data_IF_246744307310
#
_entry.id   IF_246744307310
#
_cell.length_a   1.000
_cell.length_b   1.000
_cell.length_c   1.000
_cell.angle_alpha   90.00
_cell.angle_beta   90.00
_cell.angle_gamma   90.00
#
_symmetry.space_group_name_H-M   'P 1'
#
loop_
_entity.id
_entity.type
_entity.pdbx_description
1 polymer ?
#
# COMPACT_ATOMS: atom_id res chain seq x y z
N UNK A 1 6.20 -14.37 26.85
CA UNK A 1 4.48 -14.54 26.38
C UNK A 1 4.00 -12.96 26.21
N UNK A 2 4.65 -12.11 27.10
CA UNK A 2 3.50 -10.81 26.92
C UNK A 2 3.73 -9.90 25.27
N UNK A 3 4.60 -10.19 24.78
CA UNK A 3 5.00 -9.01 23.72
C UNK A 3 4.45 -9.57 22.39
N UNK A 4 3.93 -10.80 22.03
CA UNK A 4 2.96 -11.47 21.01
C UNK A 4 1.57 -10.51 20.92
N UNK A 5 0.76 -10.29 22.27
CA UNK A 5 -0.29 -9.77 22.50
C UNK A 5 -0.26 -8.42 21.50
N UNK A 6 0.24 -7.69 21.40
CA UNK A 6 0.63 -6.22 21.43
C UNK A 6 0.69 -5.99 19.30
N UNK A 7 0.81 -7.20 18.45
CA UNK A 7 0.59 -7.20 17.51
C UNK A 7 -0.72 -7.35 16.93
N UNK A 8 -1.82 -8.58 16.83
CA UNK A 8 -2.40 -9.04 17.00
C UNK A 8 -3.50 -7.69 17.40
N UNK A 9 -3.17 -7.17 18.31
CA UNK A 9 -4.27 -5.95 18.84
C UNK A 9 -3.97 -4.43 18.04
N UNK A 10 -2.76 -4.31 17.49
CA UNK A 10 -2.80 -3.32 16.66
C UNK A 10 -3.27 -3.27 15.56
N UNK A 11 -2.84 -4.54 14.82
CA UNK A 11 -3.85 -5.24 13.34
C UNK A 11 -5.39 -5.12 13.73
N UNK A 12 -5.93 -5.82 14.62
CA UNK A 12 -6.92 -5.37 14.73
C UNK A 12 -7.81 -3.90 15.12
N UNK A 13 -6.57 -3.27 16.00
CA UNK A 13 -7.16 -1.76 16.02
C UNK A 13 -7.35 -1.23 14.13
N UNK A 14 -5.97 -1.69 13.37
CA UNK A 14 -5.85 -0.64 12.54
C UNK A 14 -6.97 -0.88 11.80
N UNK A 15 -7.52 -2.62 11.32
CA UNK A 15 -8.29 -2.74 10.62
C UNK A 15 -9.59 -2.35 10.84
N UNK A 16 -10.27 -2.59 12.52
CA UNK A 16 -11.58 -1.62 12.90
C UNK A 16 -10.87 -0.79 12.63
N UNK A 17 -10.69 0.84 12.58
CA UNK A 17 -10.38 1.75 11.78
C UNK A 17 -10.99 1.99 10.46
N UNK A 18 -10.41 1.11 10.33
CA UNK A 18 -10.29 0.87 8.12
C UNK A 18 -11.86 0.93 8.01
N UNK A 19 -12.38 -0.61 8.54
CA UNK A 19 -13.55 -0.62 8.15
C UNK A 19 -14.68 0.20 8.66
N UNK A 20 -14.24 0.82 10.03
CA UNK A 20 -15.03 2.07 10.42
C UNK A 20 -14.94 3.29 8.93
N UNK A 21 -14.04 3.38 8.68
CA UNK A 21 -13.63 4.64 7.54
C UNK A 21 -14.70 4.78 6.12
N UNK A 22 -14.26 3.10 5.98
CA UNK A 22 -15.75 2.67 4.80
C UNK A 22 -16.98 2.81 5.00
N UNK A 23 -17.35 2.53 6.32
CA UNK A 23 -18.67 2.49 6.51
C UNK A 23 -19.46 3.80 6.57
N UNK A 24 -18.51 4.56 7.29
CA UNK A 24 -18.46 6.17 7.04
C UNK A 24 -19.17 6.98 6.02
N UNK A 25 -17.74 6.55 5.42
CA UNK A 25 -17.65 6.76 3.77
C UNK A 25 -18.90 6.67 2.91
N UNK A 26 -19.01 5.21 2.92
CA UNK A 26 -20.67 5.31 2.36
C UNK A 26 -21.81 6.06 2.48
N UNK A 27 -21.97 5.76 3.94
CA UNK A 27 -23.47 6.74 4.71
C UNK A 27 -22.85 8.29 4.61
N UNK A 28 -21.87 8.75 4.32
CA UNK A 28 -21.60 10.22 4.40
C UNK A 28 -22.32 9.88 3.01
N UNK A 29 -21.70 9.47 1.59
CA UNK A 29 -21.77 9.77 -0.03
C UNK A 29 -23.44 9.57 0.15
N UNK A 30 -24.17 8.88 0.91
CA UNK A 30 -25.52 9.03 0.10
C UNK A 30 -26.18 9.88 1.25
N UNK A 31 -25.84 10.75 1.62
CA UNK A 31 -26.41 11.94 3.07
C UNK A 31 -26.09 13.13 2.51
N UNK A 32 -24.76 13.30 1.59
CA UNK A 32 -24.66 14.56 1.60
C UNK A 32 -24.31 15.55 -0.05
N UNK A 33 -25.70 15.46 -0.56
CA UNK A 33 -25.72 15.82 -2.24
C UNK A 33 -24.95 17.16 -2.73
N UNK A 34 -24.28 17.73 -1.70
CA UNK A 34 -23.03 19.18 -1.60
C UNK A 34 -22.08 17.98 -1.36
N UNK A 35 -21.12 18.79 -2.56
CA UNK A 35 -19.90 17.97 -2.73
C UNK A 35 -18.64 18.52 -2.33
N UNK A 36 -18.93 19.94 -1.61
CA UNK A 36 -18.00 19.96 -1.01
C UNK A 36 -18.25 19.95 0.32
N UNK A 37 -19.78 19.72 1.21
CA UNK A 37 -19.02 19.25 2.12
C UNK A 37 -19.02 18.04 2.77
N UNK A 38 -19.53 16.87 1.57
CA UNK A 38 -18.61 15.44 1.41
C UNK A 38 -17.06 15.98 1.24
N UNK A 39 -16.48 16.58 0.55
CA UNK A 39 -15.30 16.35 0.34
C UNK A 39 -14.45 16.96 1.90
N UNK A 40 -14.77 17.99 2.63
CA UNK A 40 -14.57 18.12 3.59
C UNK A 40 -14.53 17.33 4.96
N UNK A 41 -15.97 16.94 5.32
CA UNK A 41 -16.09 15.62 6.06
C UNK A 41 -15.08 14.57 5.65
N UNK A 42 -15.09 13.88 4.38
CA UNK A 42 -14.45 13.05 4.08
C UNK A 42 -12.96 13.07 4.67
N UNK A 43 -12.24 13.87 4.37
CA UNK A 43 -10.84 15.03 4.48
C UNK A 43 -10.86 14.51 6.01
N UNK A 44 -12.05 14.94 6.69
CA UNK A 44 -11.55 15.53 8.51
C UNK A 44 -11.49 14.18 8.65
N UNK A 45 -12.72 12.77 8.43
CA UNK A 45 -12.87 11.73 9.09
C UNK A 45 -11.38 10.55 8.48
N UNK A 46 -11.21 10.44 7.82
CA UNK A 46 -9.77 9.91 7.27
C UNK A 46 -8.72 10.64 8.27
N UNK A 47 -8.59 12.08 8.45
CA UNK A 47 -7.34 12.43 9.60
C UNK A 47 -7.23 11.85 10.80
N UNK A 48 -9.19 12.13 11.47
CA UNK A 48 -9.25 11.56 12.65
C UNK A 48 -8.94 10.37 12.95
N UNK A 49 -9.28 9.19 11.95
CA UNK A 49 -9.19 7.80 11.88
C UNK A 49 -7.66 7.35 11.51
N UNK A 50 -7.14 8.65 11.21
CA UNK A 50 -5.22 8.00 11.38
C UNK A 50 -4.33 8.73 12.34
N UNK A 51 -5.31 9.50 12.90
CA UNK A 51 -4.63 9.87 14.23
C UNK A 51 -4.25 9.12 15.45
N UNK A 52 -4.48 8.23 15.66
CA UNK A 52 -4.26 7.57 16.62
C UNK A 52 -2.69 6.51 16.55
N UNK A 53 -2.87 5.90 14.56
CA UNK A 53 -1.37 5.47 14.32
C UNK A 53 -0.23 6.58 14.58
N UNK A 54 -0.54 7.60 13.84
CA UNK A 54 0.54 8.97 14.05
C UNK A 54 1.14 9.09 15.85
N UNK A 55 -0.21 9.39 16.63
CA UNK A 55 0.78 9.30 18.43
C UNK A 55 1.29 8.00 18.16
N UNK A 56 0.64 6.88 18.27
CA UNK A 56 1.70 5.92 18.12
C UNK A 56 3.12 5.74 17.46
N UNK A 57 3.49 6.13 16.33
CA UNK A 57 4.42 6.36 15.71
C UNK A 57 5.76 7.31 16.04
N UNK A 58 5.07 8.57 17.02
CA UNK A 58 5.62 9.37 17.33
C UNK A 58 6.32 8.70 18.38
N UNK A 59 5.04 8.28 19.48
CA UNK A 59 5.50 7.64 20.58
C UNK A 59 6.81 6.70 20.82
N UNK A 60 6.60 5.67 19.72
CA UNK A 60 7.76 4.30 19.57
C UNK A 60 8.31 4.17 18.44
N UNK A 61 8.55 5.38 17.58
CA UNK A 61 9.60 5.95 16.57
C UNK A 61 11.18 5.24 17.28
N UNK A 62 11.41 5.85 18.44
CA UNK A 62 13.11 5.52 18.52
C UNK A 62 13.38 4.01 19.07
N UNK A 63 12.35 2.96 19.34
CA UNK A 63 12.27 2.13 19.55
C UNK A 63 12.36 0.81 18.35
N UNK A 64 12.10 0.97 17.00
CA UNK A 64 11.89 0.66 15.89
C UNK A 64 12.87 1.11 15.37
N UNK A 65 13.56 -0.30 14.65
CA UNK A 65 15.10 -0.30 14.13
C UNK A 65 14.88 0.23 12.50
N UNK A 66 13.54 -0.05 11.83
CA UNK A 66 13.52 0.20 10.41
C UNK A 66 12.80 1.68 10.57
N UNK A 67 12.06 1.92 11.34
CA UNK A 67 12.46 3.90 11.39
C UNK A 67 13.76 4.83 11.55
N UNK A 68 14.47 4.26 12.29
CA UNK A 68 16.14 4.80 12.64
C UNK A 68 17.23 4.31 11.16
N UNK A 69 16.75 3.67 11.08
CA UNK A 69 17.30 2.65 9.64
C UNK A 69 18.12 3.91 8.86
N UNK A 70 18.72 4.40 8.52
CA UNK A 70 19.14 5.37 7.19
C UNK A 70 20.78 4.51 6.84
N UNK A 71 20.16 3.68 5.69
CA UNK A 71 21.34 3.58 4.69
C UNK A 71 21.20 3.73 3.58
N UNK A 72 22.27 4.28 2.89
CA UNK A 72 21.91 5.16 1.70
C UNK A 72 21.58 4.23 0.01
N UNK A 73 20.74 4.76 -0.86
CA UNK A 73 21.03 3.83 -1.91
C UNK A 73 21.25 5.04 -2.84
N UNK A 74 21.95 4.45 -4.27
CA UNK A 74 21.87 5.16 -5.47
C UNK A 74 20.97 5.23 -6.11
N UNK A 75 20.94 6.35 -6.79
CA UNK A 75 19.60 6.85 -7.67
C UNK A 75 19.55 5.83 -8.52
N UNK A 76 20.42 5.38 -9.40
CA UNK A 76 20.57 4.10 -10.55
C UNK A 76 19.72 2.93 -10.05
N UNK A 77 19.33 3.04 -9.24
CA UNK A 77 18.81 1.39 -8.31
C UNK A 77 17.36 2.24 -7.47
N UNK A 78 17.40 3.31 -7.14
CA UNK A 78 15.81 4.35 -6.79
C UNK A 78 14.65 4.35 -8.57
N UNK A 79 15.77 4.47 -9.35
CA UNK A 79 14.99 4.47 -10.96
C UNK A 79 14.82 3.13 -11.43
N UNK A 80 15.69 1.61 -10.64
CA UNK A 80 15.77 0.50 -10.90
C UNK A 80 14.24 0.19 -10.50
N UNK A 81 14.14 0.30 -9.16
CA UNK A 81 12.87 -0.22 -8.21
C UNK A 81 11.69 0.82 -8.59
N UNK A 82 11.89 1.77 -8.77
CA UNK A 82 10.63 2.83 -9.67
C UNK A 82 9.93 2.16 -11.25
N UNK A 83 11.08 1.75 -12.12
CA UNK A 83 10.84 1.09 -13.15
C UNK A 83 10.25 -0.01 -13.14
N UNK A 84 10.52 -1.14 -12.14
CA UNK A 84 10.34 -2.54 -10.94
C UNK A 84 8.83 -2.17 -10.99
N UNK A 85 8.41 -1.30 -10.12
CA UNK A 85 6.83 -1.11 -9.38
C UNK A 85 6.19 -0.57 -10.12
N UNK A 86 6.75 0.52 -11.62
CA UNK A 86 5.71 1.27 -12.79
C UNK A 86 5.42 -0.56 -14.19
N UNK A 87 6.33 -1.27 -13.83
CA UNK A 87 6.07 -2.71 -14.79
C UNK A 87 5.39 -3.11 -14.31
N UNK A 88 5.26 -3.67 -12.79
CA UNK A 88 4.27 -4.47 -12.22
C UNK A 88 2.93 -3.82 -12.40
N UNK A 89 2.39 -2.78 -11.97
CA UNK A 89 1.60 -1.97 -12.07
C UNK A 89 0.98 -2.46 -13.50
N UNK A 90 1.55 -1.99 -14.52
CA UNK A 90 0.79 -2.07 -15.72
C UNK A 90 1.05 -3.59 -16.39
N UNK A 91 1.57 -4.31 -15.84
CA UNK A 91 1.80 -5.56 -16.47
C UNK A 91 0.47 -6.47 -15.68
N UNK A 92 0.59 -5.90 -14.42
CA UNK A 92 -0.44 -6.85 -13.41
C UNK A 92 -1.87 -6.59 -13.43
N UNK A 93 -1.70 -4.95 -13.40
CA UNK A 93 -3.11 -4.51 -13.43
C UNK A 93 -3.53 -4.72 -14.89
N UNK A 94 -3.22 -5.02 -16.23
CA UNK A 94 -3.76 -5.88 -17.98
C UNK A 94 -4.30 -7.25 -17.18
N UNK A 95 -3.24 -8.04 -16.58
CA UNK A 95 -3.50 -9.60 -17.05
C UNK A 95 -4.36 -9.73 -15.28
N UNK A 96 -5.02 -9.15 -14.86
CA UNK A 96 -5.69 -9.83 -13.79
C UNK A 96 -6.94 -9.16 -14.37
N UNK A 97 -7.73 -9.86 -15.28
CA UNK A 97 -8.87 -9.73 -15.50
C UNK A 97 -10.05 -10.00 -14.89
N UNK A 98 -10.13 -9.15 -13.68
CA UNK A 98 -11.35 -9.48 -12.68
C UNK A 98 -11.98 -7.80 -13.56
N UNK A 99 -11.92 -7.28 -14.26
CA UNK A 99 -12.46 -5.90 -15.26
C UNK A 99 -14.02 -6.06 -15.62
N UNK A 100 -14.06 -7.32 -15.40
CA UNK A 100 -16.13 -7.44 -15.35
C UNK A 100 -16.65 -7.31 -14.74
N UNK A 101 -16.08 -7.57 -13.15
CA UNK A 101 -16.82 -7.42 -12.26
C UNK A 101 -17.42 -6.27 -12.00
N UNK A 102 -18.59 -6.10 -11.98
CA UNK A 102 -19.74 -4.60 -11.81
C UNK A 102 -19.21 -4.42 -10.67
N UNK A 103 -18.48 -2.66 -10.36
CA UNK A 103 -18.30 -2.19 -9.16
C UNK A 103 -20.00 -1.27 -8.78
N UNK A 104 -20.23 -1.80 -7.88
CA UNK A 104 -21.73 -0.94 -7.11
C UNK A 104 -21.10 0.43 -6.72
N UNK A 105 -20.26 0.88 -7.67
CA UNK A 105 -20.01 2.65 -7.15
C UNK A 105 -20.65 3.66 -8.07
N UNK A 106 -21.87 3.87 -6.77
CA UNK A 106 -22.36 5.10 -7.41
C UNK A 106 -21.51 6.38 -7.84
N UNK A 107 -21.22 6.18 -9.08
CA UNK A 107 -19.99 7.20 -9.96
C UNK A 107 -21.21 8.60 -9.84
N UNK A 108 -20.76 9.65 -8.81
CA UNK A 108 -21.26 11.06 -8.64
C UNK A 108 -20.14 11.34 -10.42
N UNK A 109 -21.21 12.27 -10.99
CA UNK A 109 -20.17 13.12 -11.81
C UNK A 109 -19.00 14.10 -11.13
N UNK A 110 -18.30 13.97 -10.15
CA UNK A 110 -17.77 15.11 -9.23
C UNK A 110 -16.47 14.89 -9.46
N UNK A 111 -15.88 13.83 -10.59
CA UNK A 111 -14.80 13.73 -10.47
C UNK A 111 -13.32 14.66 -11.41
N UNK A 112 -14.73 15.32 -11.72
CA UNK A 112 -14.10 16.80 -12.67
C UNK A 112 -14.07 18.18 -12.23
N UNK A 113 -14.48 18.48 -10.86
CA UNK A 113 -14.45 19.20 -10.21
C UNK A 113 -12.66 19.29 -9.66
N UNK A 114 -11.79 20.77 -9.77
CA UNK A 114 -10.38 21.17 -9.49
C UNK A 114 -10.25 20.63 -7.51
N UNK A 115 -11.64 21.01 -7.04
CA UNK A 115 -11.05 20.66 -5.63
C UNK A 115 -11.16 19.30 -5.26
N UNK A 116 -12.33 18.62 -6.00
CA UNK A 116 -11.44 16.50 -6.06
C UNK A 116 -10.53 16.50 -6.57
N UNK A 117 -9.95 17.05 -7.70
CA UNK A 117 -8.41 16.48 -8.47
C UNK A 117 -7.65 17.26 -7.07
N UNK A 118 -7.61 18.27 -6.85
CA UNK A 118 -6.69 18.91 -5.96
C UNK A 118 -6.60 18.15 -4.46
N UNK A 119 -7.78 17.72 -3.93
CA UNK A 119 -7.78 16.89 -2.51
C UNK A 119 -7.20 15.47 -3.10
N UNK A 120 -7.65 14.94 -4.59
CA UNK A 120 -7.00 13.63 -4.33
C UNK A 120 -5.38 13.32 -4.85
N UNK A 121 -4.56 14.46 -5.42
CA UNK A 121 -3.47 14.91 -5.52
C UNK A 121 -3.02 14.79 -3.79
N UNK A 122 -3.27 15.34 -2.94
CA UNK A 122 -2.88 16.11 -2.00
C UNK A 122 -2.97 14.49 -1.02
N UNK A 123 -3.86 13.84 -0.84
CA UNK A 123 -4.25 13.02 -0.45
C UNK A 123 -3.75 11.61 -0.68
N UNK A 124 -4.02 11.24 -1.94
CA UNK A 124 -3.65 9.69 -2.42
C UNK A 124 -1.83 9.94 -3.19
N UNK A 125 -1.11 11.02 -3.28
CA UNK A 125 -0.25 11.28 -3.73
C UNK A 125 0.77 11.27 -1.86
N UNK A 126 0.73 11.95 -1.32
CA UNK A 126 1.59 12.51 -0.58
C UNK A 126 0.94 11.89 1.12
N UNK A 127 -0.07 12.31 1.35
CA UNK A 127 -0.65 11.52 2.85
C UNK A 127 -1.06 10.03 3.10
N UNK A 128 -1.75 9.60 2.20
CA UNK A 128 -1.71 8.19 1.95
C UNK A 128 -0.30 7.25 1.82
N UNK A 129 0.46 7.28 1.22
CA UNK A 129 1.78 6.71 1.20
C UNK A 129 2.46 6.74 2.12
N UNK A 130 2.85 8.14 2.79
CA UNK A 130 3.26 8.21 3.96
C UNK A 130 2.73 7.49 5.32
N UNK A 131 1.48 7.76 5.06
CA UNK A 131 0.68 6.54 6.47
C UNK A 131 0.69 5.32 5.98
N UNK A 132 0.58 4.62 5.25
CA UNK A 132 0.79 3.17 4.45
C UNK A 132 2.45 2.80 4.87
N UNK A 133 3.15 3.37 4.52
CA UNK A 133 4.36 3.32 4.73
C UNK A 133 5.17 3.17 6.17
N UNK A 134 4.75 3.86 7.51
CA UNK A 134 4.33 4.40 8.24
C UNK A 134 4.27 3.09 8.95
N UNK A 135 2.68 2.75 8.93
CA UNK A 135 2.18 1.30 9.57
C UNK A 135 2.61 0.31 8.99
N UNK A 136 2.69 -0.01 7.47
CA UNK A 136 3.00 -1.82 6.72
C UNK A 136 4.87 -1.59 7.14
N UNK A 137 5.21 -0.49 7.05
CA UNK A 137 7.13 -1.00 6.74
C UNK A 137 7.74 -0.18 8.18
N UNK A 138 7.01 0.60 8.39
CA UNK A 138 7.49 1.44 10.23
C UNK A 138 7.11 0.44 11.26
N UNK A 139 5.77 0.15 11.57
CA UNK A 139 5.27 -0.24 12.96
C UNK A 139 5.03 -2.30 12.25
N UNK A 140 4.45 -2.40 11.54
CA UNK A 140 3.58 -3.50 11.31
C UNK A 140 5.18 -4.92 10.96
N UNK A 141 5.87 -4.55 9.82
CA UNK A 141 6.64 -5.30 9.43
C UNK A 141 7.86 -5.14 10.51
N UNK A 142 8.14 -4.01 11.07
CA UNK A 142 9.10 -3.73 12.46
C UNK A 142 8.60 -5.22 13.01
N UNK A 143 7.33 -5.57 13.81
CA UNK A 143 7.19 -5.99 14.64
C UNK A 143 7.01 -7.29 14.16
N UNK A 144 7.16 -7.75 13.03
CA UNK A 144 7.25 -9.25 11.87
C UNK A 144 8.78 -9.69 12.29
N UNK A 145 9.58 -8.63 12.14
CA UNK A 145 11.03 -9.45 12.11
C UNK A 145 11.65 -10.12 13.51
N UNK A 146 11.19 -10.30 14.87
CA UNK A 146 11.31 -11.38 15.04
C UNK A 146 10.69 -12.65 14.83
N UNK A 147 10.44 -13.15 13.44
CA UNK A 147 9.98 -14.36 12.83
C UNK A 147 11.14 -14.49 12.24
N UNK A 148 11.84 -13.40 11.71
CA UNK A 148 13.05 -13.06 10.46
C UNK A 148 12.38 -12.20 9.46
N UNK A 149 13.56 -11.74 8.85
CA UNK A 149 13.43 -10.38 7.54
C UNK A 149 12.31 -10.99 6.77
N UNK A 150 12.52 -12.23 6.08
CA UNK A 150 11.97 -12.58 4.87
C UNK A 150 10.51 -12.63 4.92
N UNK A 151 9.96 -14.19 6.46
CA UNK A 151 8.48 -13.39 6.73
C UNK A 151 8.02 -12.38 6.96
N UNK A 152 8.70 -11.44 7.38
CA UNK A 152 8.39 -9.68 7.61
C UNK A 152 8.26 -9.43 6.17
N UNK A 153 8.92 -9.29 5.84
CA UNK A 153 8.86 -9.21 3.82
C UNK A 153 7.44 -9.58 3.67
N UNK A 154 7.37 -10.72 3.62
CA UNK A 154 5.84 -11.83 2.75
C UNK A 154 4.72 -11.51 3.46
N UNK A 155 4.56 -11.50 4.94
CA UNK A 155 3.34 -11.33 5.68
C UNK A 155 2.96 -9.97 5.54
N UNK A 156 3.87 -9.11 5.91
CA UNK A 156 3.48 -7.38 5.13
C UNK A 156 2.74 -7.07 4.09
N UNK A 157 3.50 -7.74 2.83
CA UNK A 157 3.53 -7.00 1.73
C UNK A 157 1.69 -7.75 1.19
N UNK A 158 1.57 -9.25 1.50
CA UNK A 158 0.23 -9.62 1.27
C UNK A 158 -0.62 -9.00 2.20
N UNK A 159 -0.75 -8.39 3.64
CA UNK A 159 -1.04 -7.60 4.38
C UNK A 159 -1.86 -6.13 4.06
N UNK A 160 -0.60 -5.61 3.44
CA UNK A 160 -0.71 -4.54 2.16
C UNK A 160 -1.62 -4.57 1.03
N UNK A 161 -1.63 -5.83 0.18
CA UNK A 161 -2.09 -5.72 -0.52
C UNK A 161 -3.89 -6.45 -0.30
N UNK A 162 -3.98 -6.68 1.12
CA UNK A 162 -5.43 -7.00 1.24
C UNK A 162 -6.24 -5.92 1.91
N UNK A 163 -5.24 -4.76 2.05
CA UNK A 163 -5.97 -3.38 2.78
C UNK A 163 -6.65 -2.64 1.65
N UNK A 164 -6.28 -3.07 0.13
CA UNK A 164 -6.90 -2.43 -0.84
C UNK A 164 -8.28 -2.50 -1.37
N UNK A 165 -8.23 -3.85 -0.55
CA UNK A 165 -9.84 -4.44 -0.47
C UNK A 165 -10.76 -4.53 -1.93
N UNK A 166 -9.59 -4.18 -3.00
CA UNK A 166 -10.38 -3.99 -4.00
C UNK A 166 -9.34 -4.92 -5.22
N UNK A 167 -9.93 -6.25 -5.48
CA UNK A 167 -9.49 -7.62 -5.98
C UNK A 167 -8.46 -7.46 -7.23
N UNK A 168 -9.09 -6.39 -7.66
CA UNK A 168 -7.96 -5.80 -9.05
C UNK A 168 -7.20 -5.32 -8.96
N UNK A 169 -7.04 -4.83 -7.35
CA UNK A 169 -5.68 -4.02 -6.74
C UNK A 169 -4.82 -4.69 -5.78
N UNK A 170 -5.46 -5.84 -5.38
CA UNK A 170 -4.65 -6.70 -4.52
C UNK A 170 -3.63 -7.82 -4.98
N UNK A 171 -3.22 -7.99 -5.89
CA UNK A 171 -2.54 -8.78 -6.70
C UNK A 171 -0.99 -7.67 -7.04
N UNK A 172 -1.22 -6.86 -7.68
CA UNK A 172 -0.26 -5.56 -8.04
C UNK A 172 0.55 -4.99 -6.75
N UNK A 173 -0.82 -5.52 -5.56
CA UNK A 173 0.20 -4.05 -4.34
C UNK A 173 0.42 -4.78 -3.39
N UNK A 174 -0.20 -6.47 -3.44
CA UNK A 174 1.37 -7.21 -2.97
C UNK A 174 2.30 -7.31 -3.51
N UNK A 175 2.74 -7.82 -4.70
CA UNK A 175 4.18 -7.36 -5.68
C UNK A 175 4.89 -5.96 -5.65
N UNK A 176 3.90 -5.12 -5.54
CA UNK A 176 4.68 -3.29 -5.18
C UNK A 176 4.99 -3.37 -3.53
N UNK A 177 4.23 -4.02 -2.62
CA UNK A 177 4.39 -4.05 -1.43
C UNK A 177 5.66 -5.03 -1.46
N UNK A 178 5.82 -5.92 -1.49
CA UNK A 178 7.12 -6.99 -1.17
C UNK A 178 8.77 -5.84 -1.77
N UNK A 179 8.67 -4.63 -2.94
CA UNK A 179 9.66 -4.09 -3.32
C UNK A 179 9.94 -3.24 -2.36
N UNK A 180 8.55 -2.23 -1.83
CA UNK A 180 8.69 -1.94 -0.62
C UNK A 180 8.74 -1.86 0.35
N UNK A 181 8.75 -3.26 0.94
CA UNK A 181 9.09 -3.91 2.00
C UNK A 181 10.82 -4.19 1.99
N UNK A 182 11.19 -5.09 0.87
CA UNK A 182 12.74 -4.86 0.93
C UNK A 182 13.35 -3.23 0.47
N UNK A 183 12.57 -2.47 0.26
CA UNK A 183 13.50 -1.25 0.15
C UNK A 183 13.49 -0.78 1.51
N UNK A 184 12.94 -0.97 2.11
CA UNK A 184 12.44 -0.24 3.71
C UNK A 184 13.56 -1.38 4.89
N UNK A 185 13.48 -2.49 4.60
CA UNK A 185 14.26 -3.23 5.27
C UNK A 185 15.84 -3.35 4.69
N UNK A 186 16.25 -3.28 3.37
CA UNK A 186 17.66 -2.77 3.08
C UNK A 186 18.39 -1.70 2.95
N UNK A 187 17.80 -0.43 2.68
CA UNK A 187 17.75 0.89 3.03
C UNK A 187 17.44 1.76 3.88
N UNK A 188 15.87 2.37 3.76
CA UNK A 188 15.58 3.16 4.69
C UNK A 188 13.80 3.05 4.59
N UNK A 189 13.10 3.02 5.26
CA UNK A 189 11.50 3.76 5.69
C UNK A 189 11.67 4.68 4.72
N UNK A 190 12.72 6.05 4.49
CA UNK A 190 12.41 6.87 3.84
C UNK A 190 12.25 6.82 1.86
N UNK A 191 12.96 6.29 1.52
CA UNK A 191 13.06 5.44 0.34
C UNK A 191 11.66 4.45 0.02
N UNK A 192 11.90 3.55 0.65
CA UNK A 192 9.91 3.20 0.24
C UNK A 192 8.95 4.24 0.13
N UNK A 193 8.69 5.33 1.08
CA UNK A 193 7.88 6.28 1.31
C UNK A 193 8.16 7.08 -0.04
N UNK A 194 9.35 7.65 -0.71
CA UNK A 194 9.55 8.52 -1.80
C UNK A 194 9.02 7.60 -2.76
N UNK A 195 9.26 6.48 -3.39
CA UNK A 195 8.99 5.38 -4.26
C UNK A 195 7.70 5.23 -4.45
N UNK A 196 6.82 5.11 -3.22
CA UNK A 196 5.52 4.83 -2.92
C UNK A 196 4.72 6.33 -3.55
N UNK A 197 5.24 7.47 -2.48
CA UNK A 197 4.70 8.56 -3.31
C UNK A 197 4.71 8.74 -4.86
N UNK A 198 5.68 8.64 -5.42
CA UNK A 198 6.47 8.77 -6.98
C UNK A 198 5.63 7.79 -7.88
N UNK A 199 5.24 6.59 -7.65
CA UNK A 199 4.30 5.75 -8.10
C UNK A 199 2.47 6.11 -8.04
N UNK A 200 2.46 6.57 -7.01
CA UNK A 200 1.11 7.06 -6.94
C UNK A 200 0.80 8.44 -7.33
N UNK A 201 2.07 9.52 -7.30
CA UNK A 201 1.69 10.87 -8.71
C UNK A 201 1.62 10.41 -9.79
N UNK A 202 2.35 9.32 -10.30
CA UNK A 202 2.05 8.88 -12.00
C UNK A 202 1.09 8.12 -11.93
N UNK A 203 0.12 7.54 -11.25
CA UNK A 203 -1.06 7.03 -11.05
C UNK A 203 -2.01 7.99 -11.32
N UNK A 204 -2.26 9.27 -10.21
CA UNK A 204 -2.90 10.61 -10.38
C UNK A 204 -2.75 10.97 -11.17
N UNK A 205 -1.67 11.21 -12.04
CA UNK A 205 -1.51 12.20 -13.01
C UNK A 205 -1.72 11.79 -14.38
N UNK A 206 -1.78 10.24 -14.66
CA UNK A 206 -2.27 9.90 -15.44
C UNK A 206 -3.87 9.68 -15.63
N UNK A 207 -4.46 9.02 -14.66
CA UNK A 207 -6.02 9.20 -14.49
C UNK A 207 -6.49 10.59 -14.47
N UNK A 208 -5.75 11.73 -14.44
CA UNK A 208 -6.39 13.28 -14.08
C UNK A 208 -6.08 13.78 -15.60
N UNK A 209 -4.89 12.97 -16.41
CA UNK A 209 -4.42 13.40 -17.72
C UNK A 209 -5.64 14.35 -18.95
N UNK A 210 -6.59 13.92 -19.08
CA UNK A 210 -7.76 14.39 -19.81
C UNK A 210 -7.98 15.77 -19.09
N UNK A 211 -8.08 16.00 -17.86
CA UNK A 211 -8.03 17.17 -16.95
C UNK A 211 -7.22 18.18 -17.00
N UNK A 212 -5.71 17.34 -17.04
CA UNK A 212 -4.67 18.59 -17.20
C UNK A 212 -4.48 18.90 -18.57
N UNK A 213 -4.55 18.22 -19.27
CA UNK A 213 -4.18 18.10 -20.92
C UNK A 213 -3.84 17.15 -21.84
N UNK A 214 -3.85 16.94 -22.84
CA UNK A 214 -3.81 16.14 -23.61
C UNK A 214 -2.02 15.46 -23.80
N UNK A 215 -1.21 16.82 -23.67
CA UNK A 215 0.35 16.59 -23.64
C UNK A 215 1.00 16.10 -22.16
N UNK A 216 0.23 16.41 -20.72
CA UNK A 216 0.39 15.37 -19.62
C UNK A 216 0.70 14.17 -19.79
N UNK A 217 -0.46 13.46 -20.61
CA UNK A 217 -0.28 12.11 -20.78
C UNK A 217 0.65 11.61 -21.33
N UNK A 218 1.56 12.45 -22.62
CA UNK A 218 2.62 12.25 -23.65
C UNK A 218 3.81 12.06 -22.96
N UNK A 219 4.34 12.91 -22.22
CA UNK A 219 5.10 13.50 -21.16
C UNK A 219 5.02 11.96 -20.19
N UNK A 220 3.70 11.83 -19.33
CA UNK A 220 3.69 10.23 -18.59
C UNK A 220 3.96 9.56 -19.07
N UNK A 221 4.29 8.84 -20.69
CA UNK A 221 4.13 7.83 -21.69
C UNK A 221 5.81 8.12 -21.65
N UNK A 222 6.35 9.43 -22.15
CA UNK A 222 7.88 9.07 -22.25
C UNK A 222 8.44 8.69 -21.22
N UNK A 223 8.61 9.11 -19.65
CA UNK A 223 8.78 8.66 -18.35
C UNK A 223 8.57 8.05 -18.12
N UNK A 224 7.62 6.57 -18.24
CA UNK A 224 7.40 5.16 -18.84
C UNK A 224 8.33 4.66 -19.09
N UNK A 225 8.40 5.53 -20.49
CA UNK A 225 9.78 4.52 -20.94
C UNK A 225 11.24 4.63 -20.27
N UNK A 226 11.22 5.52 -20.22
CA UNK A 226 12.39 6.44 -19.52
C UNK A 226 12.52 5.41 -18.24
N UNK A 227 11.80 5.10 -17.69
CA UNK A 227 12.16 4.17 -16.69
C UNK A 227 12.00 2.43 -16.64
N UNK A 228 11.38 2.39 -18.22
CA UNK A 228 11.31 1.17 -18.77
C UNK A 228 13.04 0.56 -18.62
N UNK A 229 13.75 1.66 -19.17
CA UNK A 229 15.04 1.64 -19.64
C UNK A 229 16.25 1.37 -18.46
N UNK A 230 15.59 1.71 -17.34
CA UNK A 230 16.46 1.75 -16.16
C UNK A 230 16.14 0.35 -15.90
N UNK A 231 14.97 -0.14 -15.62
CA UNK A 231 14.07 -1.65 -14.62
C UNK A 231 15.37 -2.54 -16.08
N UNK A 232 15.50 -2.64 -17.66
CA UNK A 232 16.34 -3.54 -18.00
C UNK A 232 17.57 -3.10 -17.73
N UNK A 233 17.89 -2.17 -17.87
CA UNK A 233 19.39 -1.99 -17.29
C UNK A 233 20.03 -2.54 -15.52
N UNK A 234 18.68 -2.11 -14.46
CA UNK A 234 18.74 -3.34 -13.63
C UNK A 234 19.01 -4.51 -13.47
N UNK A 235 17.98 -4.94 -14.12
CA UNK A 235 18.19 -6.59 -14.47
C UNK A 235 19.47 -7.32 -14.70
N UNK A 236 19.60 -6.68 -16.30
CA UNK A 236 21.33 -6.72 -16.76
C UNK A 236 22.10 -7.08 -15.94
N UNK A 237 22.08 -5.36 -14.65
CA UNK A 237 23.20 -5.70 -13.47
C UNK A 237 22.75 -6.22 -12.41
N UNK A 238 21.44 -7.56 -12.16
CA UNK A 238 21.62 -8.09 -11.46
C UNK A 238 20.71 -7.53 -10.31
N UNK A 239 20.07 -6.80 -10.19
CA UNK A 239 19.44 -5.66 -9.03
C UNK A 239 18.48 -6.35 -8.46
N UNK A 240 17.71 -7.20 -9.07
CA UNK A 240 16.75 -8.10 -8.62
C UNK A 240 16.71 -8.93 -7.98
N UNK A 241 18.19 -9.51 -7.87
CA UNK A 241 18.06 -10.58 -6.83
C UNK A 241 18.27 -10.69 -5.28
N UNK A 242 18.34 -9.39 -5.26
CA UNK A 242 18.10 -9.65 -3.28
C UNK A 242 16.65 -9.20 -3.49
N UNK A 243 15.72 -9.36 -4.03
CA UNK A 243 14.38 -9.64 -4.16
C UNK A 243 14.20 -10.84 -4.22
N UNK A 244 14.55 -11.20 -4.95
CA UNK A 244 14.54 -13.26 -5.23
C UNK A 244 15.24 -14.42 -4.23
N UNK A 245 15.92 -13.67 -3.68
CA UNK A 245 16.84 -14.12 -1.94
C UNK A 245 15.46 -14.09 -0.62
N UNK A 246 14.54 -13.34 -1.18
CA UNK A 246 13.26 -13.42 -0.14
C UNK A 246 12.89 -14.56 0.00
N UNK A 247 12.50 -14.87 -1.16
CA UNK A 247 11.81 -16.42 -1.76
C UNK A 247 12.39 -17.30 -1.57
N UNK A 248 13.83 -17.42 -1.30
CA UNK A 248 14.99 -18.66 -1.16
C UNK A 248 14.68 -19.04 0.41
N UNK A 249 13.59 -20.01 0.87
CA UNK A 249 13.56 -20.09 2.64
C UNK A 249 14.79 -21.05 2.81
N UNK A 250 14.88 -20.55 3.83
CA UNK A 250 15.71 -21.93 4.57
C UNK A 250 14.99 -22.88 5.66
N UNK A 251 15.60 -23.94 6.28
CA UNK A 251 15.04 -24.67 7.50
C UNK A 251 14.30 -23.79 8.40
N UNK A 252 14.94 -23.12 8.93
CA UNK A 252 14.61 -21.78 10.07
C UNK A 252 13.74 -21.05 9.62
N UNK A 253 13.92 -20.54 8.17
CA UNK A 253 12.75 -19.72 7.64
C UNK A 253 10.92 -20.58 7.86
N UNK A 254 11.41 -21.40 7.51
CA UNK A 254 10.38 -22.48 7.35
C UNK A 254 9.89 -22.54 8.96
N UNK A 255 10.80 -23.17 9.87
CA UNK A 255 10.50 -22.55 11.79
C UNK A 255 9.84 -21.51 11.93
N UNK A 256 10.22 -20.77 11.61
CA UNK A 256 9.86 -19.14 11.94
C UNK A 256 8.53 -19.05 11.49
N UNK A 257 7.98 -19.72 10.04
CA UNK A 257 6.78 -19.12 9.17
C UNK A 257 5.75 -20.58 10.06
N UNK A 258 6.00 -21.43 10.36
CA UNK A 258 5.18 -22.56 11.13
C UNK A 258 4.74 -21.84 12.52
N UNK A 259 5.72 -21.01 13.43
CA UNK A 259 5.58 -20.87 14.46
C UNK A 259 4.54 -19.59 14.75
N UNK A 260 4.95 -18.19 13.29
CA UNK A 260 3.86 -17.35 13.27
C UNK A 260 2.35 -17.64 13.06
N UNK A 261 2.15 -19.17 12.01
CA UNK A 261 0.98 -19.01 11.84
C UNK A 261 0.41 -20.03 13.14
N UNK A 262 1.02 -20.65 13.89
CA UNK A 262 0.23 -21.12 15.03
C UNK A 262 0.16 -20.40 16.17
N UNK A 263 0.83 -19.44 16.23
CA UNK A 263 0.75 -18.00 17.41
C UNK A 263 0.01 -16.83 16.73
N UNK A 264 -0.77 -16.99 15.52
CA UNK A 264 -1.61 -16.13 15.33
C UNK A 264 -2.71 -16.29 14.40
N UNK A 265 -2.79 -17.27 14.68
CA UNK A 265 -4.46 -18.38 13.59
C UNK A 265 -5.51 -17.28 13.85
N UNK A 266 -5.85 -17.21 15.02
CA UNK A 266 -7.22 -16.42 15.58
C UNK A 266 -6.98 -14.79 14.56
N UNK A 267 -5.80 -14.30 14.69
CA UNK A 267 -5.49 -12.64 14.08
C UNK A 267 -5.94 -13.18 11.89
N UNK A 268 -5.00 -14.44 12.02
CA UNK A 268 -5.60 -14.51 10.44
C UNK A 268 -6.72 -15.07 9.99
N UNK A 269 -7.35 -16.03 10.77
CA UNK A 269 -8.90 -15.90 10.49
C UNK A 269 -9.64 -14.42 10.39
N UNK A 270 -9.35 -13.64 11.63
CA UNK A 270 -9.95 -12.44 11.43
C UNK A 270 -9.82 -11.92 10.21
N UNK A 271 -9.23 -11.43 9.98
CA UNK A 271 -8.20 -10.58 8.34
C UNK A 271 -9.18 -11.16 7.08
N UNK A 272 -8.88 -12.77 7.28
CA UNK A 272 -9.39 -14.04 6.27
C UNK A 272 -10.94 -13.26 6.14
N UNK A 273 -11.94 -13.53 7.30
CA UNK A 273 -13.21 -13.04 6.99
C UNK A 273 -13.53 -11.37 7.22
N UNK A 274 -12.52 -10.52 7.10
CA UNK A 274 -12.80 -9.12 6.87
C UNK A 274 -12.41 -9.03 5.33
N UNK A 275 -11.81 -9.98 5.07
CA UNK A 275 -11.59 -9.58 3.28
C UNK A 275 -12.68 -10.29 2.57
N UNK A 276 -13.33 -11.34 3.42
CA UNK A 276 -14.08 -12.41 2.38
C UNK A 276 -15.61 -11.25 2.65
N UNK A 277 -15.92 -10.50 4.18
CA UNK A 277 -17.05 -9.70 3.75
C UNK A 277 -16.79 -8.36 2.97
N UNK A 278 -15.79 -7.82 2.89
CA UNK A 278 -15.48 -6.89 1.78
C UNK A 278 -15.74 -7.41 0.49
N UNK A 279 -15.15 -8.59 0.52
CA UNK A 279 -15.64 -9.19 -1.19
C UNK A 279 -16.76 -9.08 -1.50
N UNK A 280 -18.10 -10.21 -0.53
CA UNK A 280 -19.10 -10.40 -0.69
C UNK A 280 -19.69 -8.94 -0.48
N UNK A 281 -19.44 -8.12 0.11
CA UNK A 281 -20.35 -6.54 0.25
C UNK A 281 -20.12 -5.87 -1.40
N UNK A 282 -19.01 -5.56 -1.60
CA UNK A 282 -18.55 -4.67 -2.75
C UNK A 282 -18.95 -5.47 -4.15
N UNK A 283 -18.90 -6.71 -4.49
CA UNK A 283 -19.47 -7.54 -5.57
C UNK A 283 -20.59 -8.01 -5.69
N UNK A 284 -21.60 -7.82 -5.09
CA UNK A 284 -22.72 -8.11 -4.55
C UNK A 284 -23.09 -9.86 -4.80
N UNK A 285 -21.87 -10.99 -4.46
CA UNK A 285 -21.89 -12.43 -4.95
C UNK A 285 -23.28 -13.51 -4.40
N UNK A 286 -23.65 -12.27 -3.56
CA UNK A 286 -25.24 -12.89 -3.32
C UNK A 286 -26.19 -11.65 -3.27
#
# INVERSE_FOLDING_TARGET
MKKNKNISLFLCIISFFYIISEIINEKLIMQFQNLNTYIIINTITYLILHFPIIIYFIKYKSKNYLLVKDCKIEIRKILFYWGLIAFINVVVGNIIIFQDIPKNSIVYNYENTIIYVVRNIILGVFVAPILEEIIFRGILMNSLMKYGYKLAIIINSVLFGFYHIDINVVGRAILTGVVFSYIAYKYSLKYSIILHTLINAMANFSRYSDYIGYTTGVVIGMFFVFLLLFFIIGIIKGEYKGIFLIFKLNIEDRKNIITFLKTNVLYLLIIFMIVISNLLFNYKLF
#
